data_IF_311370118406
#
_entry.id   IF_311370118406
#
_cell.length_a   1.000
_cell.length_b   1.000
_cell.length_c   1.000
_cell.angle_alpha   90.00
_cell.angle_beta   90.00
_cell.angle_gamma   90.00
#
_symmetry.space_group_name_H-M   'P 1'
#
loop_
_entity.id
_entity.type
_entity.pdbx_description
1 polymer ?
#
# COMPACT_ATOMS: atom_id res chain seq x y z
N UNK A 1 5.10 -41.20 -4.47
CA UNK A 1 4.95 -39.90 -3.99
C UNK A 1 3.88 -39.35 -4.78
N UNK A 2 2.47 -39.36 -5.17
CA UNK A 2 1.72 -38.84 -5.39
C UNK A 2 2.14 -37.03 -5.99
N UNK A 3 2.64 -36.72 -6.50
CA UNK A 3 2.72 -35.57 -7.01
C UNK A 3 1.46 -34.69 -7.57
N UNK A 4 0.95 -33.48 -7.19
CA UNK A 4 0.04 -32.35 -7.17
C UNK A 4 0.04 -32.33 -8.74
N UNK A 5 -1.22 -31.97 -9.05
CA UNK A 5 -1.18 -31.52 -10.70
C UNK A 5 -1.05 -30.66 -10.90
N UNK A 6 -0.62 -29.58 -11.89
CA UNK A 6 0.13 -28.59 -11.79
C UNK A 6 -1.41 -27.22 -12.02
N UNK A 7 -2.62 -27.72 -12.13
CA UNK A 7 -3.61 -27.29 -11.99
C UNK A 7 -4.52 -26.49 -10.96
N UNK A 8 -4.19 -28.42 -10.21
CA UNK A 8 -4.24 -28.10 -8.93
C UNK A 8 -3.40 -27.04 -8.09
N UNK A 9 -2.35 -27.23 -8.13
CA UNK A 9 -1.09 -26.48 -7.63
C UNK A 9 -1.17 -24.55 -7.95
N UNK A 10 -2.00 -24.29 -9.24
CA UNK A 10 -2.41 -23.04 -9.65
C UNK A 10 -3.52 -22.19 -8.40
N UNK A 11 -4.96 -23.30 -8.56
CA UNK A 11 -5.60 -23.21 -8.00
C UNK A 11 -5.37 -22.96 -6.34
N UNK A 12 -4.76 -23.71 -5.72
CA UNK A 12 -4.81 -23.64 -4.50
C UNK A 12 -3.83 -22.42 -4.21
N UNK A 13 -2.93 -21.51 -5.19
CA UNK A 13 -2.41 -20.53 -5.06
C UNK A 13 -3.42 -19.63 -5.62
N UNK A 14 -4.34 -19.29 -6.08
CA UNK A 14 -5.51 -18.51 -6.05
C UNK A 14 -6.35 -18.47 -5.00
N UNK A 15 -6.79 -19.22 -4.45
CA UNK A 15 -7.30 -19.36 -3.33
C UNK A 15 -6.37 -18.68 -2.15
N UNK A 16 -5.70 -19.22 -1.98
CA UNK A 16 -4.56 -18.79 -0.59
C UNK A 16 -4.40 -16.99 -0.87
N UNK A 17 -3.87 -16.51 -2.10
CA UNK A 17 -4.18 -15.11 -2.54
C UNK A 17 -5.61 -14.54 -1.99
N UNK A 18 -6.92 -15.05 -2.58
CA UNK A 18 -7.53 -14.55 -2.30
C UNK A 18 -8.21 -14.84 -0.49
N UNK A 19 -7.42 -15.65 0.05
CA UNK A 19 -8.11 -15.97 1.54
C UNK A 19 -7.11 -14.82 2.36
N UNK A 20 -5.92 -14.81 1.90
CA UNK A 20 -4.92 -13.86 2.42
C UNK A 20 -5.49 -12.22 2.26
N UNK A 21 -6.01 -11.44 1.22
CA UNK A 21 -6.47 -10.85 0.78
C UNK A 21 -7.57 -10.34 1.55
N UNK A 22 -8.83 -11.26 1.37
CA UNK A 22 -9.87 -11.46 2.12
C UNK A 22 -9.81 -11.16 3.56
N UNK A 23 -9.14 -11.87 4.21
CA UNK A 23 -8.27 -11.53 5.29
C UNK A 23 -7.78 -10.60 5.95
N UNK A 24 -7.19 -9.61 5.11
CA UNK A 24 -6.50 -8.33 5.03
C UNK A 24 -7.58 -7.47 5.42
N UNK A 25 -8.52 -7.31 4.02
CA UNK A 25 -9.84 -6.38 4.18
C UNK A 25 -10.80 -6.78 5.24
N UNK A 26 -11.37 -8.01 5.88
CA UNK A 26 -12.32 -8.37 7.05
C UNK A 26 -10.99 -7.48 8.11
N UNK A 27 -9.99 -7.76 8.49
CA UNK A 27 -9.06 -7.21 9.59
C UNK A 27 -9.13 -5.90 9.70
N UNK A 28 -8.87 -5.25 8.44
CA UNK A 28 -8.62 -3.58 8.21
C UNK A 28 -10.07 -2.98 8.35
N UNK A 29 -11.09 -3.92 7.84
CA UNK A 29 -12.37 -3.27 7.72
C UNK A 29 -13.03 -2.89 9.03
N UNK A 30 -12.80 -3.84 10.39
CA UNK A 30 -13.31 -3.99 10.73
C UNK A 30 -12.55 -3.74 12.61
N UNK A 31 -11.55 -3.81 12.24
CA UNK A 31 -10.53 -2.92 13.44
C UNK A 31 -9.65 -1.58 12.93
N UNK A 32 -9.99 -1.07 13.96
CA UNK A 32 -9.53 0.49 13.57
C UNK A 32 -7.62 0.21 14.37
N UNK A 33 -6.72 0.53 13.36
CA UNK A 33 -5.10 0.61 13.99
C UNK A 33 -4.58 1.52 14.66
N UNK A 34 -5.72 2.73 14.89
CA UNK A 34 -4.96 3.75 16.10
C UNK A 34 -5.91 3.17 17.36
N UNK A 35 -6.81 1.77 17.43
CA UNK A 35 -7.25 1.81 18.85
C UNK A 35 -7.14 0.28 19.20
N UNK A 36 -6.24 -0.26 18.57
CA UNK A 36 -5.91 -1.95 18.87
C UNK A 36 -4.42 -2.37 18.74
N UNK A 37 -4.01 -2.40 19.98
CA UNK A 37 -2.53 -2.73 20.28
C UNK A 37 -2.23 -3.93 19.46
N UNK A 38 -2.64 -4.83 19.02
CA UNK A 38 -2.31 -5.89 18.26
C UNK A 38 -1.91 -5.48 16.88
N UNK A 39 -1.83 -4.17 16.60
CA UNK A 39 -1.20 -3.51 14.87
C UNK A 39 0.35 -3.50 15.61
N UNK A 40 1.07 -3.63 14.38
CA UNK A 40 2.22 -3.62 14.98
C UNK A 40 2.50 -1.77 14.48
N UNK A 41 3.35 -1.01 15.44
CA UNK A 41 3.83 0.15 15.18
C UNK A 41 4.30 0.04 14.20
N UNK A 42 5.29 1.12 13.41
CA UNK A 42 6.02 1.23 12.71
C UNK A 42 7.72 0.99 12.85
N UNK A 43 8.56 -0.23 12.97
CA UNK A 43 9.24 -0.05 13.67
C UNK A 43 10.59 0.60 13.53
N UNK A 44 10.30 1.46 12.10
CA UNK A 44 11.07 2.38 11.45
C UNK A 44 11.04 3.46 12.68
N UNK A 45 10.27 3.88 13.02
CA UNK A 45 9.96 5.07 13.85
C UNK A 45 9.85 4.88 15.35
N UNK A 46 9.85 3.91 15.82
CA UNK A 46 10.21 3.15 16.82
C UNK A 46 11.44 3.47 17.43
N UNK A 47 12.06 2.77 16.42
CA UNK A 47 13.71 2.96 16.82
C UNK A 47 14.09 4.25 16.69
N UNK A 48 13.88 4.95 15.45
CA UNK A 48 14.80 6.01 15.17
C UNK A 48 14.02 7.37 15.43
N UNK A 49 12.89 7.45 15.90
CA UNK A 49 11.92 8.52 16.29
C UNK A 49 11.35 9.18 14.90
N UNK A 50 12.03 9.01 13.70
CA UNK A 50 11.79 9.78 12.30
C UNK A 50 10.54 8.58 11.78
N UNK A 51 9.72 9.56 11.34
CA UNK A 51 8.71 8.90 10.14
C UNK A 51 8.94 8.63 8.57
N UNK A 52 8.80 7.11 8.18
CA UNK A 52 9.03 6.46 6.72
C UNK A 52 8.33 7.32 5.68
N UNK A 53 7.96 7.13 4.67
CA UNK A 53 7.57 7.30 3.59
C UNK A 53 6.32 6.12 4.14
N UNK A 54 6.21 5.29 4.18
CA UNK A 54 5.29 3.99 4.48
C UNK A 54 4.57 4.76 6.49
N UNK A 55 4.92 5.56 6.59
CA UNK A 55 3.96 5.28 8.50
C UNK A 55 2.81 6.12 8.12
N UNK A 56 1.78 5.55 9.25
CA UNK A 56 0.57 5.91 9.01
C UNK A 56 -0.49 5.24 7.81
N UNK A 57 0.67 4.83 6.62
CA UNK A 57 -0.71 3.62 5.87
C UNK A 57 -1.56 2.45 6.40
N UNK A 58 -1.39 1.95 7.45
CA UNK A 58 -2.72 1.20 8.23
C UNK A 58 -3.52 1.79 8.61
N UNK A 59 -3.66 2.92 8.95
CA UNK A 59 -4.76 4.42 9.45
C UNK A 59 -5.60 4.60 8.11
N UNK A 60 -4.41 4.75 7.36
CA UNK A 60 -4.77 5.58 5.90
C UNK A 60 -5.97 4.49 5.24
N UNK A 61 -5.21 2.89 5.31
CA UNK A 61 -5.71 2.08 4.45
C UNK A 61 -7.32 1.72 5.48
N UNK A 62 -7.25 1.50 6.49
CA UNK A 62 -8.90 1.62 7.34
C UNK A 62 -9.83 3.13 6.53
N UNK A 63 -9.16 4.27 6.79
CA UNK A 63 -10.30 5.06 6.16
C UNK A 63 -10.44 4.91 4.93
N UNK A 64 -9.52 4.76 3.95
CA UNK A 64 -10.06 4.57 2.93
C UNK A 64 -11.17 3.46 2.23
N UNK A 65 -10.99 2.13 2.67
CA UNK A 65 -12.15 0.80 3.46
C UNK A 65 -13.31 1.47 3.75
N UNK A 66 -13.57 2.84 4.89
CA UNK A 66 -14.50 3.63 5.24
C UNK A 66 -15.15 4.97 4.01
N UNK A 67 -14.23 5.16 3.14
CA UNK A 67 -14.77 6.22 2.08
C UNK A 67 -14.33 7.32 2.81
N UNK A 68 -13.33 7.22 3.73
CA UNK A 68 -12.60 9.12 3.95
C UNK A 68 -11.64 8.78 3.67
N UNK A 69 -11.17 9.62 2.48
CA UNK A 69 -10.22 10.20 1.21
C UNK A 69 -9.48 11.20 1.80
N UNK A 70 -9.72 12.49 2.97
CA UNK A 70 -9.65 13.29 3.08
C UNK A 70 -8.66 12.64 4.77
N UNK A 71 -9.48 11.78 5.30
CA UNK A 71 -8.30 11.53 6.62
C UNK A 71 -7.50 10.27 6.07
N UNK A 72 -7.58 9.44 4.90
CA UNK A 72 -6.47 8.57 4.83
C UNK A 72 -5.48 9.42 4.00
N UNK A 73 -5.70 10.80 3.23
CA UNK A 73 -4.75 11.38 2.26
C UNK A 73 -4.54 11.94 3.74
N UNK A 74 -4.52 12.35 5.08
CA UNK A 74 -3.78 12.91 6.14
C UNK A 74 -2.96 12.01 6.75
N UNK A 75 -3.07 10.78 6.68
CA UNK A 75 -2.23 9.77 7.27
C UNK A 75 -0.94 9.39 6.26
N UNK A 76 -1.79 9.32 4.83
CA UNK A 76 -0.40 9.13 3.86
C UNK A 76 -0.89 9.57 2.76
N UNK A 77 -0.05 10.83 2.01
CA UNK A 77 -0.06 11.36 1.19
C UNK A 77 0.12 10.71 -0.53
N UNK A 78 1.33 9.97 0.01
CA UNK A 78 1.96 9.44 -1.02
C UNK A 78 1.21 7.65 -1.09
N UNK A 79 0.53 7.45 -0.06
CA UNK A 79 0.42 6.28 -0.40
C UNK A 79 -0.74 6.67 -1.33
N UNK A 80 -2.16 7.22 -0.83
CA UNK A 80 -3.16 7.46 -1.25
C UNK A 80 -3.14 7.51 -2.99
N UNK A 81 -1.91 8.93 -3.17
CA UNK A 81 -1.54 8.90 -4.63
C UNK A 81 -0.36 7.94 -5.60
N UNK A 82 -0.39 6.85 -5.27
CA UNK A 82 0.48 5.77 -5.27
C UNK A 82 -0.64 5.02 -5.79
N UNK A 83 -1.80 4.62 -5.07
CA UNK A 83 -2.77 3.67 -4.78
C UNK A 83 -3.76 3.12 -6.19
N UNK A 84 -3.83 4.51 -7.26
CA UNK A 84 -4.80 4.43 -7.94
C UNK A 84 -3.54 3.88 -9.62
N UNK A 85 -2.03 4.11 -9.38
CA UNK A 85 -0.76 3.81 -10.64
C UNK A 85 -0.79 2.28 -10.01
N UNK A 86 -0.77 1.73 -8.61
CA UNK A 86 -0.81 0.62 -8.21
C UNK A 86 -2.26 -0.44 -8.52
N UNK A 87 -3.47 0.37 -8.22
CA UNK A 87 -4.77 -0.45 -9.11
C UNK A 87 -5.05 -0.67 -10.44
N UNK A 88 -4.42 0.11 -11.34
CA UNK A 88 -4.12 0.21 -12.45
C UNK A 88 -3.43 -0.99 -13.49
N UNK A 89 -2.32 -1.12 -12.32
CA UNK A 89 -1.32 -1.93 -12.71
C UNK A 89 -1.57 -3.10 -12.67
N UNK A 90 -2.22 -3.58 -11.24
CA UNK A 90 -3.04 -4.61 -10.86
C UNK A 90 -4.54 -5.14 -12.48
N UNK A 91 -5.29 -4.29 -12.62
CA UNK A 91 -5.99 -4.47 -13.42
C UNK A 91 -5.47 -4.71 -14.57
N UNK A 92 -4.44 -3.88 -15.28
CA UNK A 92 -4.05 -4.84 -16.36
C UNK A 92 -3.89 -6.03 -16.60
N UNK A 93 -2.91 -6.45 -15.30
CA UNK A 93 -2.42 -7.81 -15.08
C UNK A 93 -3.63 -9.10 -15.29
N UNK A 94 -4.50 -8.21 -14.21
CA UNK A 94 -5.63 -9.30 -13.96
C UNK A 94 -6.37 -9.68 -15.91
N UNK A 95 -6.49 -8.59 -16.84
CA UNK A 95 -6.62 -8.71 -17.68
C UNK A 95 -6.08 -9.04 -18.68
N UNK A 96 -4.69 -9.40 -18.65
CA UNK A 96 -4.41 -10.15 -19.58
C UNK A 96 -3.98 -11.60 -18.76
N UNK A 97 -4.28 -11.83 -17.46
CA UNK A 97 -4.52 -13.14 -17.26
C UNK A 97 -6.02 -13.64 -17.62
N UNK A 98 -7.02 -12.63 -17.91
CA UNK A 98 -8.31 -13.41 -18.01
C UNK A 98 -8.64 -13.36 -19.63
N UNK A 99 -8.39 -12.35 -20.19
CA UNK A 99 -8.46 -12.40 -21.97
C UNK A 99 -7.16 -13.01 -22.81
N UNK A 100 -6.04 -13.23 -21.92
CA UNK A 100 -4.49 -14.00 -22.65
C UNK A 100 -4.34 -12.81 -23.22
N UNK A 101 -4.73 -11.80 -23.38
CA UNK A 101 -3.52 -10.32 -23.36
C UNK A 101 -2.57 -10.33 -22.84
N UNK A 102 -1.79 -9.28 -24.00
CA UNK A 102 0.07 -9.13 -23.13
C UNK A 102 0.03 -7.58 -23.08
N UNK A 103 -0.74 -6.68 -22.72
CA UNK A 103 -0.66 -5.27 -22.41
C UNK A 103 0.15 -5.23 -21.26
N UNK A 104 1.50 -3.89 -21.21
CA UNK A 104 2.22 -4.02 -20.33
C UNK A 104 2.00 -2.36 -20.10
N UNK A 105 1.82 -2.37 -18.68
CA UNK A 105 2.03 -0.67 -18.10
C UNK A 105 3.05 -0.26 -18.16
N UNK A 106 3.45 0.46 -19.42
CA UNK A 106 5.20 1.11 -19.36
C UNK A 106 5.50 1.92 -18.18
N UNK A 107 4.43 2.68 -17.45
CA UNK A 107 4.98 3.47 -16.10
C UNK A 107 5.99 2.31 -15.72
N UNK A 108 5.69 1.81 -15.31
CA UNK A 108 6.66 0.88 -13.77
C UNK A 108 7.37 0.39 -14.24
N UNK A 109 8.13 -0.02 -15.86
CA UNK A 109 9.51 0.08 -16.53
C UNK A 109 10.02 1.23 -17.06
N UNK A 110 9.60 2.20 -16.67
CA UNK A 110 10.48 3.74 -17.30
C UNK A 110 11.45 4.10 -15.73
N UNK A 111 12.72 3.71 -16.46
CA UNK A 111 13.59 4.43 -15.55
C UNK A 111 13.49 5.87 -14.77
N UNK A 112 12.74 6.76 -15.47
CA UNK A 112 11.97 8.19 -15.38
C UNK A 112 11.56 8.26 -13.87
N UNK A 113 10.68 7.17 -14.24
CA UNK A 113 9.46 7.13 -13.06
C UNK A 113 9.65 6.46 -12.09
N UNK A 114 10.79 5.40 -12.22
CA UNK A 114 11.32 4.72 -11.03
C UNK A 114 12.34 5.37 -10.31
N UNK A 115 13.32 6.17 -10.91
CA UNK A 115 14.32 6.86 -10.56
C UNK A 115 12.82 8.26 -9.16
N UNK A 116 12.34 8.81 -10.38
CA UNK A 116 11.13 10.64 -9.94
C UNK A 116 10.68 9.83 -8.83
N UNK A 117 9.52 8.73 -8.57
CA UNK A 117 9.25 7.72 -7.67
C UNK A 117 9.74 7.69 -6.20
N UNK A 118 11.16 7.12 -6.68
CA UNK A 118 11.92 6.96 -5.38
C UNK A 118 12.23 8.99 -5.07
N UNK A 119 13.23 9.53 -5.75
CA UNK A 119 12.90 11.19 -5.46
C UNK A 119 11.87 11.67 -5.05
N UNK A 120 10.67 11.33 -5.13
CA UNK A 120 9.74 12.03 -4.68
C UNK A 120 9.59 11.43 -3.29
N UNK A 121 9.81 10.35 -3.14
CA UNK A 121 9.46 9.11 -1.42
C UNK A 121 10.69 9.68 -0.76
N UNK A 122 11.79 10.43 -1.26
CA UNK A 122 13.11 10.89 -0.31
C UNK A 122 12.57 12.34 -0.23
N UNK A 123 11.97 12.79 -0.91
CA UNK A 123 11.62 14.75 -0.69
C UNK A 123 10.89 14.40 0.05
N UNK A 124 9.32 13.57 0.32
CA UNK A 124 8.45 13.50 1.28
C UNK A 124 9.03 12.99 2.71
N UNK A 125 9.85 12.12 2.84
CA UNK A 125 10.80 11.38 3.87
C UNK A 125 11.13 12.82 4.70
N UNK A 126 11.96 13.24 3.62
CA UNK A 126 13.10 14.68 4.60
C UNK A 126 11.67 15.47 4.83
N UNK A 127 10.85 16.34 4.56
CA UNK A 127 9.65 17.10 4.19
C UNK A 127 8.61 16.67 5.50
N UNK A 128 8.10 15.89 5.80
CA UNK A 128 7.24 14.98 6.41
C UNK A 128 8.17 14.58 8.01
N UNK A 129 9.66 14.94 7.94
CA UNK A 129 10.10 15.47 9.75
C UNK A 129 10.43 16.11 9.84
N UNK A 130 10.26 17.68 9.02
CA UNK A 130 10.07 18.89 9.62
C UNK A 130 9.22 19.40 10.68
N UNK A 131 9.31 20.28 11.35
CA UNK A 131 8.30 20.41 12.76
C UNK A 131 7.56 21.87 11.98
N UNK A 132 7.87 22.55 11.21
CA UNK A 132 7.53 24.26 10.80
C UNK A 132 6.46 23.81 10.05
N UNK A 133 5.27 24.54 10.17
CA UNK A 133 4.34 24.71 9.32
C UNK A 133 4.71 24.95 7.32
N UNK A 134 4.29 23.72 6.51
CA UNK A 134 3.08 23.53 6.48
C UNK A 134 3.81 22.07 6.76
N UNK A 135 5.19 21.71 6.61
CA UNK A 135 5.60 20.26 6.88
C UNK A 135 5.07 19.44 8.01
N UNK A 136 4.88 20.05 8.85
CA UNK A 136 4.39 19.30 10.24
C UNK A 136 2.95 18.58 10.16
N UNK A 137 1.90 19.14 9.05
CA UNK A 137 1.02 18.58 8.56
C UNK A 137 1.02 17.30 7.85
N UNK A 138 2.57 16.62 7.21
CA UNK A 138 2.76 15.72 6.85
C UNK A 138 2.96 14.47 8.02
N UNK A 139 3.02 14.82 8.68
CA UNK A 139 3.84 13.87 9.93
C UNK A 139 2.21 12.72 10.12
N UNK A 140 2.40 11.78 10.40
CA UNK A 140 1.05 11.05 10.53
C UNK A 140 0.76 10.80 11.89
N UNK A 141 0.40 12.16 12.52
CA UNK A 141 -0.16 12.31 13.32
C UNK A 141 -1.58 12.33 14.16
N UNK A 142 -2.29 11.26 14.84
CA UNK A 142 -3.34 11.07 14.76
C UNK A 142 -4.17 9.79 15.67
#
# INVERSE_FOLDING_TARGET
>A
MVGLSQDTIKFLKIALIFILFGGFFILYFFYNPSENSFFIPCPFHYITGFYCPGCGSQRAAHLLLHGDFIGAFRFNPLMVLTLPILIYGLGITIGNWIFGTHYRFKLFYSNLFIFGYFGIAILYWFLRNLSFYPFNLLAPTG
#
